data_IF_249191495752
#
_entry.id   IF_249191495752
#
_cell.length_a   1.000
_cell.length_b   1.000
_cell.length_c   1.000
_cell.angle_alpha   90.00
_cell.angle_beta   90.00
_cell.angle_gamma   90.00
#
_symmetry.space_group_name_H-M   'P 1'
#
loop_
_entity.id
_entity.type
_entity.pdbx_description
1 polymer ?
#
# COMPACT_ATOMS: atom_id res chain seq x y z
N UNK A 1 0.31 11.01 -14.30
CA UNK A 1 -0.42 10.18 -12.86
C UNK A 1 0.95 9.30 -12.14
N UNK A 2 1.01 10.38 -11.58
CA UNK A 2 2.65 9.55 -10.50
C UNK A 2 1.85 8.38 -9.54
N UNK A 3 2.12 7.32 -10.00
CA UNK A 3 1.78 5.99 -9.32
C UNK A 3 1.77 5.64 -7.99
N UNK A 4 0.96 5.84 -6.78
CA UNK A 4 1.57 5.97 -5.70
C UNK A 4 1.87 4.58 -5.32
N UNK A 5 3.29 4.21 -4.94
CA UNK A 5 3.87 2.88 -4.71
C UNK A 5 2.79 2.42 -3.35
N UNK A 6 1.87 3.12 -2.53
CA UNK A 6 1.27 2.16 -1.51
C UNK A 6 -0.42 2.05 -2.09
N UNK A 7 -0.62 2.76 -3.35
CA UNK A 7 -2.03 2.44 -4.18
C UNK A 7 -1.79 1.17 -4.78
N UNK A 8 -0.55 1.19 -5.31
CA UNK A 8 0.28 -0.20 -6.15
C UNK A 8 0.02 -1.55 -5.51
N UNK A 9 0.25 -1.08 -4.00
CA UNK A 9 0.36 -2.32 -3.14
C UNK A 9 -1.13 -2.40 -2.50
N UNK A 10 -2.14 -1.73 -2.34
CA UNK A 10 -3.19 -2.33 -1.89
C UNK A 10 -3.61 -2.39 -3.02
N UNK A 11 -4.01 -2.17 -4.62
CA UNK A 11 -4.33 -2.64 -5.80
C UNK A 11 -4.56 -3.77 -6.18
N UNK A 12 -2.97 -4.60 -5.90
CA UNK A 12 -2.68 -5.87 -5.97
C UNK A 12 -2.58 -6.64 -4.96
N UNK A 13 -2.70 -6.40 -3.69
CA UNK A 13 -3.31 -6.66 -2.23
C UNK A 13 -5.16 -7.25 -2.33
N UNK A 14 -5.69 -6.30 -3.49
CA UNK A 14 -7.21 -6.87 -3.30
C UNK A 14 -7.61 -7.48 -4.81
N UNK A 15 -6.66 -7.57 -5.76
CA UNK A 15 -7.10 -8.47 -6.75
C UNK A 15 -6.42 -9.58 -7.00
N UNK A 16 -5.46 -9.99 -6.31
CA UNK A 16 -4.46 -11.15 -6.30
C UNK A 16 -4.73 -11.82 -4.66
N UNK A 17 -5.14 -11.17 -3.50
CA UNK A 17 -5.33 -11.57 -2.14
C UNK A 17 -4.23 -11.62 -1.29
N UNK A 18 -4.00 -12.28 -0.35
CA UNK A 18 -2.82 -12.14 0.79
C UNK A 18 -1.19 -12.50 0.02
N UNK A 19 -0.57 -11.69 -0.05
CA UNK A 19 0.94 -12.12 -0.44
C UNK A 19 1.89 -11.82 0.36
N UNK A 20 2.84 -12.44 0.38
CA UNK A 20 4.49 -12.00 1.37
C UNK A 20 4.93 -11.21 0.50
N UNK A 21 5.91 -10.56 1.40
CA UNK A 21 6.83 -9.05 0.92
C UNK A 21 7.42 -9.47 -0.12
N UNK A 22 7.76 -10.87 -0.38
CA UNK A 22 8.93 -11.31 -1.85
C UNK A 22 7.96 -11.25 -2.83
N UNK A 23 6.50 -11.71 -3.05
CA UNK A 23 5.45 -11.74 -3.76
C UNK A 23 5.35 -10.03 -4.30
N UNK A 24 5.08 -9.41 -3.36
CA UNK A 24 4.93 -8.10 -3.64
C UNK A 24 6.15 -6.96 -4.21
N UNK A 25 7.28 -7.35 -3.85
CA UNK A 25 8.54 -6.96 -4.61
C UNK A 25 8.96 -7.78 -5.70
N UNK A 26 8.50 -8.71 -6.75
CA UNK A 26 7.88 -8.91 -7.42
C UNK A 26 6.70 -8.25 -8.40
N UNK A 27 6.00 -8.52 -8.08
CA UNK A 27 4.64 -7.90 -8.65
C UNK A 27 5.20 -6.87 -8.93
N UNK A 28 5.12 -6.16 -7.95
CA UNK A 28 5.50 -4.13 -8.22
C UNK A 28 6.81 -3.93 -8.96
N UNK A 29 8.15 -4.72 -8.31
CA UNK A 29 9.10 -4.25 -9.44
C UNK A 29 8.75 -4.90 -11.32
N UNK A 30 7.92 -5.85 -11.19
CA UNK A 30 7.58 -5.60 -12.49
C UNK A 30 6.59 -4.74 -13.40
N UNK A 31 5.42 -4.42 -12.35
CA UNK A 31 5.06 -3.21 -12.91
C UNK A 31 4.96 -1.55 -12.84
N UNK A 32 6.55 -1.66 -12.07
CA UNK A 32 6.71 -0.24 -12.20
C UNK A 32 8.25 -0.33 -12.92
N UNK A 33 8.93 -1.69 -13.71
CA UNK A 33 10.12 -2.36 -13.90
C UNK A 33 11.20 -1.87 -13.28
N UNK A 34 11.05 -1.61 -12.06
CA UNK A 34 12.31 -1.24 -11.19
C UNK A 34 12.56 -2.63 -10.48
N UNK A 35 13.62 -2.80 -10.32
CA UNK A 35 14.25 -3.80 -9.21
C UNK A 35 15.74 -3.51 -8.48
N UNK A 36 15.83 -2.09 -8.41
CA UNK A 36 16.77 -1.33 -7.67
C UNK A 36 16.57 -1.65 -6.06
N UNK A 37 17.48 -2.10 -5.11
CA UNK A 37 17.05 -1.99 -3.52
C UNK A 37 16.64 -1.01 -2.56
N UNK A 38 16.71 0.13 -3.79
CA UNK A 38 16.23 1.23 -3.10
C UNK A 38 14.67 1.30 -2.96
N UNK A 39 14.40 0.84 -4.29
CA UNK A 39 12.48 0.52 -4.29
C UNK A 39 12.29 -0.56 -3.66
N UNK A 40 12.60 -1.74 -3.07
CA UNK A 40 12.53 -2.62 -2.64
C UNK A 40 12.54 -2.22 -1.02
N UNK A 41 13.50 -1.22 -0.62
CA UNK A 41 13.50 -0.61 0.69
C UNK A 41 11.78 0.02 0.71
N UNK A 42 12.00 0.82 -0.30
CA UNK A 42 10.78 1.42 -0.05
C UNK A 42 9.39 0.83 -0.21
N UNK A 43 9.17 -0.31 -0.80
CA UNK A 43 8.12 -0.81 -0.62
C UNK A 43 8.34 -1.62 1.10
N UNK A 44 9.32 -1.93 1.60
CA UNK A 44 9.05 -2.64 3.34
C UNK A 44 8.78 -1.00 3.72
N UNK A 45 9.14 -0.21 4.15
CA UNK A 45 8.67 1.34 4.22
C UNK A 45 7.25 0.89 4.17
N UNK A 46 6.62 1.38 3.48
CA UNK A 46 5.20 1.52 3.04
C UNK A 46 4.71 0.26 3.27
N UNK A 47 4.82 -1.25 3.62
CA UNK A 47 3.92 -2.37 4.19
C UNK A 47 3.64 -2.31 5.63
N UNK A 48 5.31 -1.78 6.14
CA UNK A 48 5.26 -1.48 7.66
C UNK A 48 4.12 -0.29 8.31
N UNK A 49 4.47 0.87 7.44
CA UNK A 49 3.87 2.15 7.72
C UNK A 49 2.27 1.57 7.20
N UNK A 50 1.64 1.09 6.57
CA UNK A 50 0.43 0.57 6.56
C UNK A 50 -0.34 -0.11 6.84
N UNK A 51 0.55 -1.20 7.51
CA UNK A 51 0.67 -2.42 8.92
C UNK A 51 0.06 -1.16 10.27
N UNK A 52 1.02 0.01 10.70
CA UNK A 52 1.04 1.01 11.68
C UNK A 52 -0.45 1.24 11.53
N UNK A 53 -0.76 2.22 10.24
CA UNK A 53 -1.79 3.16 10.11
C UNK A 53 -3.35 1.75 10.18
N UNK A 54 -3.19 0.42 10.30
CA UNK A 54 -4.32 -0.27 10.02
C UNK A 54 -4.52 -0.53 8.65
N UNK A 55 -3.84 -0.07 7.11
CA UNK A 55 -4.53 -0.55 6.27
C UNK A 55 -4.36 -1.84 6.03
N UNK A 56 -3.11 -2.61 6.26
CA UNK A 56 -2.94 -3.83 6.13
C UNK A 56 -2.77 -4.51 7.17
N UNK A 57 -2.88 -5.91 7.31
CA UNK A 57 -3.09 -6.51 8.41
C UNK A 57 -1.88 -7.79 7.77
N UNK A 58 -0.24 -7.82 8.86
CA UNK A 58 0.35 -9.09 8.42
C UNK A 58 -0.22 -10.07 9.24
N UNK A 59 0.06 -10.76 8.51
CA UNK A 59 -0.63 -12.49 9.30
C UNK A 59 0.56 -13.75 8.82
N UNK A 60 1.57 -13.59 10.00
CA UNK A 60 2.78 -14.00 9.56
C UNK A 60 3.52 -13.67 8.37
N UNK A 61 3.73 -14.01 7.33
CA UNK A 61 4.69 -13.31 6.38
C UNK A 61 3.69 -13.35 5.29
N UNK A 62 2.46 -12.63 5.42
CA UNK A 62 1.47 -12.72 4.60
C UNK A 62 1.47 -11.53 4.64
N UNK A 63 0.75 -10.18 3.69
CA UNK A 63 0.18 -9.15 3.99
C UNK A 63 -1.26 -9.39 3.12
N UNK A 64 -2.50 -8.67 4.00
CA UNK A 64 -3.73 -8.69 3.60
C UNK A 64 -4.51 -7.13 3.87
N UNK A 65 -5.43 -7.25 2.52
CA UNK A 65 -6.03 -5.67 3.19
C UNK A 65 -6.73 -5.66 4.41
N UNK A 66 -6.63 -5.16 5.44
CA UNK A 66 -7.78 -5.27 6.49
C UNK A 66 -9.17 -4.57 6.25
N UNK A 67 -10.09 -5.85 6.33
CA UNK A 67 -11.51 -5.99 5.11
C UNK A 67 -12.79 -4.81 6.27
N UNK A 68 -11.90 -3.98 6.46
CA UNK A 68 -12.92 -2.97 7.35
C UNK A 68 -12.94 -1.62 6.77
N UNK A 69 -11.54 -1.27 6.29
CA UNK A 69 -10.92 -0.17 5.93
C UNK A 69 -11.76 0.47 4.62
N UNK A 70 -13.19 0.67 4.52
CA UNK A 70 -13.78 1.74 3.13
C UNK A 70 -12.56 2.47 2.74
N UNK A 71 -12.74 1.98 1.90
CA UNK A 71 -11.56 3.06 0.71
C UNK A 71 -12.70 4.14 0.60
N UNK A 72 -12.73 5.42 1.19
CA UNK A 72 -13.35 6.32 1.55
C UNK A 72 -12.17 6.92 0.51
N UNK A 73 -12.32 7.48 -0.52
CA UNK A 73 -11.55 8.37 -1.62
C UNK A 73 -10.74 9.17 -1.04
N UNK A 74 -9.87 9.17 -0.85
CA UNK A 74 -8.87 10.60 -0.07
C UNK A 74 -9.01 11.76 -1.54
N UNK A 75 -10.17 12.14 -0.97
CA UNK A 75 -10.69 13.09 -2.03
C UNK A 75 -11.09 14.37 -0.90
N UNK A 76 -10.96 13.63 -0.20
CA UNK A 76 -11.69 15.31 1.18
C UNK A 76 -10.57 15.69 2.48
N UNK A 77 -9.28 16.12 2.26
CA UNK A 77 -8.34 16.77 3.09
C UNK A 77 -8.61 17.86 2.40
N UNK A 78 -10.07 18.69 2.26
CA UNK A 78 -10.37 20.08 2.40
C UNK A 78 -10.14 20.64 3.78
N UNK A 79 -9.62 21.25 4.15
CA UNK A 79 -9.29 21.97 5.69
C UNK A 79 -10.78 22.67 5.98
N UNK A 80 -11.00 22.66 7.24
CA UNK A 80 -12.71 23.30 7.43
C UNK A 80 -12.22 24.39 7.32
N UNK A 81 -13.01 25.49 6.81
CA UNK A 81 -12.57 26.57 6.43
C UNK A 81 -12.94 27.38 7.60
N UNK A 82 -11.80 27.79 8.53
CA UNK A 82 -11.71 27.97 9.76
C UNK A 82 -12.82 29.45 9.26
N UNK A 83 -13.97 29.09 10.42
CA UNK A 83 -14.67 30.94 10.36
C UNK A 83 -13.84 31.63 11.47
N UNK A 84 -13.36 33.15 10.63
CA UNK A 84 -13.58 33.97 11.49
C UNK A 84 -14.76 34.73 11.93
#
# INVERSE_FOLDING_TARGET
>A
MEVNLLESIIITLEQLGPMSATELNVALGSQFRRHDPEFYRQVQVNLRDAVVYGILIQRGNLFSLQSRTIFMPMKILKPPPCRF
#
